data_IF_329511513155
#
_entry.id   IF_329511513155
#
_cell.length_a   1.000
_cell.length_b   1.000
_cell.length_c   1.000
_cell.angle_alpha   90.00
_cell.angle_beta   90.00
_cell.angle_gamma   90.00
#
_symmetry.space_group_name_H-M   'P 1'
#
loop_
_entity.id
_entity.type
_entity.pdbx_description
1 polymer ?
#
# COMPACT_ATOMS: atom_id res chain seq x y z
N UNK A 1 12.70 38.52 51.71
CA UNK A 1 11.61 40.04 51.76
C UNK A 1 10.82 40.24 51.17
N UNK A 2 9.27 39.66 51.64
CA UNK A 2 8.30 39.33 50.74
C UNK A 2 7.12 39.53 51.66
N UNK A 3 6.67 41.24 51.18
CA UNK A 3 5.71 41.26 51.79
C UNK A 3 4.55 41.95 50.55
N UNK A 4 3.43 41.71 51.04
CA UNK A 4 1.84 41.90 50.33
C UNK A 4 1.96 43.35 49.73
N UNK A 5 0.93 43.55 48.26
CA UNK A 5 0.46 44.76 48.25
C UNK A 5 -1.08 44.15 47.37
N UNK A 6 -1.86 43.78 47.73
CA UNK A 6 -2.89 43.87 47.36
C UNK A 6 -4.18 45.30 47.21
N UNK A 7 -4.36 45.56 46.24
CA UNK A 7 -5.42 46.86 46.12
C UNK A 7 -6.13 46.43 44.96
N UNK A 8 -7.56 46.12 45.02
CA UNK A 8 -8.30 46.61 43.90
C UNK A 8 -8.71 47.65 42.72
N UNK A 9 -8.84 46.83 41.66
CA UNK A 9 -8.96 47.94 40.76
C UNK A 9 -10.63 47.88 40.14
N UNK A 10 -11.60 48.18 40.62
CA UNK A 10 -12.75 48.66 39.93
C UNK A 10 -13.58 47.64 38.55
N UNK A 11 -14.78 47.26 39.59
CA UNK A 11 -15.93 46.48 37.96
C UNK A 11 -16.21 48.47 37.45
N UNK A 12 -16.44 48.52 35.88
CA UNK A 12 -17.06 49.24 35.58
C UNK A 12 -17.60 48.43 34.11
N UNK A 13 -18.80 48.11 34.71
CA UNK A 13 -19.92 47.76 33.83
C UNK A 13 -20.12 49.43 32.56
N UNK A 14 -20.13 48.74 31.42
CA UNK A 14 -20.35 49.97 30.31
C UNK A 14 -20.77 49.33 29.12
N UNK A 15 -22.30 49.64 29.29
CA UNK A 15 -22.91 48.86 27.87
C UNK A 15 -22.37 49.07 26.48
N UNK A 16 -22.55 48.35 25.62
CA UNK A 16 -22.89 48.47 24.03
C UNK A 16 -22.46 47.30 22.78
N UNK A 17 -23.72 47.11 22.37
CA UNK A 17 -23.74 46.24 21.25
C UNK A 17 -23.32 44.91 20.45
N UNK A 18 -23.96 43.88 20.40
CA UNK A 18 -23.64 42.89 19.62
C UNK A 18 -23.02 43.10 18.31
N UNK A 19 -22.01 42.64 18.07
CA UNK A 19 -21.13 42.64 17.05
C UNK A 19 -21.65 41.18 15.97
N UNK A 20 -22.41 42.36 14.82
CA UNK A 20 -22.92 40.87 14.00
C UNK A 20 -21.44 41.11 13.08
N UNK A 21 -21.58 39.31 13.26
CA UNK A 21 -20.19 39.35 12.53
C UNK A 21 -20.85 38.84 11.01
N UNK A 22 -21.01 39.99 10.38
CA UNK A 22 -21.15 39.39 8.64
C UNK A 22 -20.24 39.13 8.22
N UNK A 23 -20.83 37.65 7.45
CA UNK A 23 -19.83 36.65 6.89
C UNK A 23 -19.76 37.06 5.52
N UNK A 24 -18.40 37.19 5.43
CA UNK A 24 -18.41 37.46 3.74
C UNK A 24 -19.11 36.75 2.76
N UNK A 25 -20.03 37.01 2.10
CA UNK A 25 -20.85 35.98 1.01
C UNK A 25 -19.57 36.06 -0.63
N UNK A 26 -18.54 35.49 -0.05
CA UNK A 26 -17.79 34.79 -1.42
C UNK A 26 -18.54 33.80 -1.88
N UNK A 27 -19.42 34.08 -2.99
CA UNK A 27 -20.02 33.45 -3.78
C UNK A 27 -18.95 33.62 -5.31
N UNK A 28 -18.80 32.44 -5.97
CA UNK A 28 -18.61 32.40 -7.17
C UNK A 28 -17.00 32.32 -7.50
N UNK A 29 -16.02 31.25 -7.43
CA UNK A 29 -15.61 30.53 -8.98
C UNK A 29 -14.70 29.19 -8.39
N UNK A 30 -15.34 28.19 -7.70
CA UNK A 30 -14.58 27.14 -7.48
C UNK A 30 -15.40 26.29 -8.95
N UNK A 31 -15.79 26.87 -10.15
CA UNK A 31 -16.26 25.71 -11.43
C UNK A 31 -15.45 26.27 -12.47
N UNK A 32 -14.58 25.34 -12.47
CA UNK A 32 -14.34 25.24 -14.08
C UNK A 32 -13.47 24.12 -13.78
N UNK A 33 -14.01 22.40 -14.51
CA UNK A 33 -13.62 21.50 -15.19
C UNK A 33 -12.18 20.84 -14.77
N UNK A 34 -12.65 19.74 -14.58
CA UNK A 34 -12.18 18.50 -15.09
C UNK A 34 -13.04 17.24 -14.20
N UNK A 35 -13.93 17.37 -13.68
CA UNK A 35 -14.51 16.50 -13.21
C UNK A 35 -14.58 14.91 -13.89
N UNK A 36 -13.19 14.74 -14.30
CA UNK A 36 -13.22 13.28 -14.36
C UNK A 36 -14.10 11.66 -13.38
N UNK A 37 -15.02 11.54 -14.25
CA UNK A 37 -15.94 10.79 -13.56
C UNK A 37 -15.24 9.16 -13.44
N UNK A 38 -13.95 9.47 -12.61
CA UNK A 38 -13.64 8.07 -12.21
C UNK A 38 -14.62 7.13 -11.56
N UNK A 39 -14.92 6.83 -12.69
CA UNK A 39 -16.05 5.09 -12.47
C UNK A 39 -15.77 4.53 -11.09
N UNK A 40 -16.92 4.59 -10.21
CA UNK A 40 -17.18 4.00 -8.87
C UNK A 40 -16.69 2.05 -9.08
N UNK A 41 -15.75 1.64 -8.49
CA UNK A 41 -15.61 -0.12 -9.02
C UNK A 41 -17.38 -0.20 -8.64
N UNK A 42 -17.58 -1.42 -9.49
CA UNK A 42 -18.76 -2.00 -9.78
C UNK A 42 -18.92 -2.88 -8.53
N UNK A 43 -19.97 -3.81 -8.24
CA UNK A 43 -20.08 -4.79 -7.20
C UNK A 43 -19.15 -5.99 -7.89
N UNK A 44 -19.00 -6.14 -9.38
CA UNK A 44 -18.27 -7.18 -10.00
C UNK A 44 -16.69 -6.72 -9.47
N UNK A 45 -16.03 -5.70 -9.84
CA UNK A 45 -14.91 -4.95 -9.59
C UNK A 45 -14.65 -5.25 -7.79
N UNK A 46 -15.55 -5.11 -7.10
CA UNK A 46 -15.17 -5.33 -5.53
C UNK A 46 -14.84 -6.52 -5.32
N UNK A 47 -16.01 -7.41 -5.86
CA UNK A 47 -15.59 -8.77 -5.65
C UNK A 47 -14.32 -9.64 -5.93
N UNK A 48 -13.82 -9.42 -7.04
CA UNK A 48 -12.53 -9.30 -7.91
C UNK A 48 -11.56 -8.72 -6.83
N UNK A 49 -11.35 -7.85 -6.47
CA UNK A 49 -10.79 -7.34 -5.78
C UNK A 49 -10.56 -7.84 -4.58
N UNK A 50 -12.01 -8.10 -3.85
CA UNK A 50 -11.38 -9.01 -2.09
C UNK A 50 -11.14 -10.26 -3.10
N UNK A 51 -11.57 -10.96 -4.04
CA UNK A 51 -10.63 -12.54 -3.97
C UNK A 51 -8.96 -12.24 -4.21
N UNK A 52 -8.65 -11.07 -5.18
CA UNK A 52 -7.06 -10.50 -4.99
C UNK A 52 -6.59 -10.52 -3.92
N UNK A 53 -7.25 -9.84 -2.96
CA UNK A 53 -6.67 -9.89 -1.04
C UNK A 53 -6.46 -10.98 -0.64
N UNK A 54 -7.73 -12.03 -0.77
CA UNK A 54 -7.54 -13.11 -0.54
C UNK A 54 -6.20 -14.02 -0.81
N UNK A 55 -6.13 -14.35 -1.74
CA UNK A 55 -5.11 -14.26 -2.71
C UNK A 55 -3.67 -14.23 -2.01
N UNK A 56 -3.57 -12.97 -1.88
CA UNK A 56 -2.74 -12.22 -1.19
C UNK A 56 -2.19 -12.52 0.44
N UNK A 57 -3.20 -12.47 1.07
CA UNK A 57 -3.33 -13.07 2.23
C UNK A 57 -2.67 -14.75 2.62
N UNK A 58 -3.22 -15.12 1.89
CA UNK A 58 -2.90 -16.58 1.93
C UNK A 58 -1.13 -16.82 1.08
N UNK A 59 -0.69 -15.88 0.16
CA UNK A 59 0.49 -16.31 -0.21
C UNK A 59 1.19 -15.62 0.67
N UNK A 60 0.97 -14.70 1.50
CA UNK A 60 2.12 -13.89 2.14
C UNK A 60 2.97 -14.62 3.19
N UNK A 61 2.21 -15.33 3.91
CA UNK A 61 2.98 -15.97 4.95
C UNK A 61 3.86 -16.99 4.50
N UNK A 62 3.63 -17.85 4.07
CA UNK A 62 4.89 -18.83 3.43
C UNK A 62 6.00 -18.01 2.34
N UNK A 63 5.60 -16.73 1.48
CA UNK A 63 6.81 -16.48 1.10
C UNK A 63 7.95 -15.55 1.69
N UNK A 64 7.13 -14.80 2.77
CA UNK A 64 7.84 -14.10 3.99
C UNK A 64 8.86 -15.05 4.85
N UNK A 65 8.75 -16.47 4.82
CA UNK A 65 9.66 -17.63 5.41
C UNK A 65 10.53 -17.85 4.49
N UNK A 66 10.20 -18.04 3.09
CA UNK A 66 10.87 -18.47 1.99
C UNK A 66 12.24 -17.31 1.79
N UNK A 67 11.62 -16.18 1.84
CA UNK A 67 12.60 -14.94 1.72
C UNK A 67 13.29 -14.75 2.91
N UNK A 68 12.99 -15.11 3.83
CA UNK A 68 14.08 -15.09 5.09
C UNK A 68 15.13 -16.51 4.87
N UNK A 69 14.39 -17.18 4.62
CA UNK A 69 15.67 -18.54 4.68
C UNK A 69 16.52 -18.24 3.09
N UNK A 70 15.99 -17.79 2.22
CA UNK A 70 16.65 -17.15 1.00
C UNK A 70 18.26 -16.37 1.43
N UNK A 71 17.25 -15.35 2.47
CA UNK A 71 18.68 -14.30 3.29
C UNK A 71 19.70 -14.87 3.95
N UNK A 72 19.49 -16.46 4.89
CA UNK A 72 19.74 -17.01 5.49
C UNK A 72 21.02 -17.61 5.11
N UNK A 73 20.92 -18.44 3.26
CA UNK A 73 21.18 -19.18 2.50
C UNK A 73 22.87 -18.81 2.87
N UNK A 74 23.94 -19.51 2.88
CA UNK A 74 25.66 -19.70 3.02
C UNK A 74 26.09 -18.88 1.27
N UNK A 75 26.07 -17.40 1.25
CA UNK A 75 26.47 -17.08 -0.29
C UNK A 75 25.86 -15.74 -0.29
N UNK A 76 24.68 -15.70 0.21
CA UNK A 76 23.60 -14.38 -0.15
C UNK A 76 23.18 -13.83 1.11
N UNK A 77 23.48 -13.71 1.60
CA UNK A 77 23.32 -12.53 3.09
C UNK A 77 22.79 -10.97 2.83
N UNK A 78 23.73 -10.92 1.40
CA UNK A 78 23.19 -9.57 0.74
C UNK A 78 22.38 -9.45 0.24
N UNK A 79 21.74 -10.13 -0.02
CA UNK A 79 19.81 -10.23 -0.38
C UNK A 79 19.00 -9.38 0.85
N UNK A 80 18.79 -8.40 0.55
CA UNK A 80 17.71 -7.78 1.49
C UNK A 80 16.53 -8.54 1.48
N UNK A 81 15.48 -9.47 2.03
CA UNK A 81 14.37 -9.79 1.91
C UNK A 81 13.29 -8.52 2.47
N UNK A 82 13.62 -7.50 3.25
CA UNK A 82 12.89 -6.52 4.10
C UNK A 82 11.76 -6.03 3.10
N UNK A 83 13.06 -5.61 2.21
CA UNK A 83 12.40 -4.72 0.68
C UNK A 83 10.72 -5.23 0.27
N UNK A 84 11.08 -6.23 0.01
CA UNK A 84 10.20 -7.31 -0.72
C UNK A 84 8.86 -7.55 0.33
N UNK A 85 8.88 -7.42 1.83
CA UNK A 85 8.23 -7.71 2.13
C UNK A 85 7.50 -6.72 2.66
N UNK A 86 8.27 -5.69 2.71
CA UNK A 86 7.38 -4.31 2.88
C UNK A 86 6.49 -4.07 1.89
N UNK A 87 7.43 -4.22 0.65
CA UNK A 87 5.98 -3.73 -0.80
C UNK A 87 4.80 -4.79 -0.51
N UNK A 88 5.04 -6.17 -0.14
CA UNK A 88 3.74 -7.12 -0.14
C UNK A 88 2.91 -6.17 0.88
N UNK A 89 3.43 -6.13 2.06
CA UNK A 89 2.64 -5.49 3.58
C UNK A 89 2.05 -4.38 3.25
N UNK A 90 2.47 -3.68 2.37
CA UNK A 90 2.19 -2.47 1.86
C UNK A 90 0.65 -2.13 0.50
N UNK A 91 0.84 -3.40 -0.26
CA UNK A 91 0.03 -3.82 -1.19
C UNK A 91 -1.32 -4.56 -0.70
N UNK A 92 -0.88 -5.39 0.21
CA UNK A 92 -2.37 -5.91 1.06
C UNK A 92 -2.92 -4.65 2.47
N UNK A 93 -2.19 -4.41 2.48
CA UNK A 93 -2.88 -2.82 2.97
C UNK A 93 -3.52 -1.46 2.93
N UNK A 94 -3.15 -1.47 1.05
CA UNK A 94 -4.01 -0.70 -0.11
C UNK A 94 -4.85 -1.03 -0.40
N UNK A 95 -5.25 -2.29 -0.84
CA UNK A 95 -6.03 -3.34 -1.28
C UNK A 95 -6.84 -3.31 -0.40
N UNK A 96 -6.87 -3.36 0.47
CA UNK A 96 -7.86 -3.44 2.35
C UNK A 96 -8.34 -1.93 2.66
N UNK A 97 -7.54 -0.84 2.51
CA UNK A 97 -8.21 0.38 2.56
C UNK A 97 -9.07 0.35 1.21
N UNK A 98 -8.41 0.07 0.13
CA UNK A 98 -9.63 0.14 -1.46
C UNK A 98 -10.91 0.07 -1.10
N UNK A 99 -11.11 -1.52 -0.66
CA UNK A 99 -12.37 -2.26 -0.84
C UNK A 99 -13.05 -1.53 0.67
N UNK A 100 -12.68 -1.00 1.75
CA UNK A 100 -12.74 -0.02 3.41
C UNK A 100 -13.62 1.50 2.46
N UNK A 101 -12.51 1.69 1.62
CA UNK A 101 -13.25 3.12 1.17
C UNK A 101 -14.49 2.57 0.60
N UNK A 102 -14.79 1.63 -0.63
CA UNK A 102 -15.57 1.36 -1.44
C UNK A 102 -17.10 1.22 -0.30
N UNK A 103 -17.16 0.62 0.91
CA UNK A 103 -17.92 0.24 1.43
C UNK A 103 -18.80 1.26 2.54
N UNK A 104 -17.89 2.66 2.28
CA UNK A 104 -18.62 3.54 2.97
C UNK A 104 -19.50 4.56 1.88
N UNK A 105 -20.71 4.75 2.21
CA UNK A 105 -21.82 6.12 2.06
C UNK A 105 -21.13 6.51 1.15
N UNK A 106 -20.22 7.22 1.42
CA UNK A 106 -19.64 8.47 0.39
C UNK A 106 -17.85 8.41 0.28
N UNK A 107 -17.92 7.89 -1.11
CA UNK A 107 -15.95 7.61 -1.42
C UNK A 107 -15.61 8.75 -1.93
N UNK A 108 -14.80 9.28 -1.44
CA UNK A 108 -13.62 10.37 -1.75
C UNK A 108 -12.45 9.71 -2.53
N UNK A 109 -12.73 10.52 -3.91
CA UNK A 109 -11.92 10.70 -5.05
C UNK A 109 -10.52 10.78 -4.97
N UNK A 110 -10.15 11.38 -3.50
CA UNK A 110 -9.07 11.79 -3.86
C UNK A 110 -8.01 10.76 -2.96
N UNK A 111 -8.83 10.53 -1.64
CA UNK A 111 -8.27 9.04 -1.58
C UNK A 111 -7.99 8.18 -2.13
N UNK A 112 -8.91 7.57 -3.30
CA UNK A 112 -8.84 6.51 -3.53
C UNK A 112 -7.98 6.66 -4.57
N UNK A 113 -7.90 8.02 -5.65
CA UNK A 113 -6.84 8.19 -6.23
C UNK A 113 -4.95 7.80 -5.40
N UNK A 114 -5.18 8.92 -4.62
CA UNK A 114 -3.73 8.08 -3.79
C UNK A 114 -3.69 6.88 -3.43
N UNK A 115 -4.34 6.47 -3.24
CA UNK A 115 -4.00 4.48 -2.43
C UNK A 115 -4.04 3.60 -4.11
N UNK A 116 -4.54 3.84 -4.94
CA UNK A 116 -4.69 3.57 -6.45
C UNK A 116 -2.46 3.95 -7.03
N UNK A 117 -2.31 5.12 -7.10
CA UNK A 117 -0.74 5.38 -6.69
C UNK A 117 -0.20 4.03 -5.83
N UNK A 118 -0.48 4.72 -4.88
CA UNK A 118 0.94 3.79 -3.70
C UNK A 118 0.22 2.28 -4.20
N UNK A 119 -0.58 1.66 -4.54
CA UNK A 119 -0.64 0.07 -5.00
C UNK A 119 0.33 0.27 -5.92
N UNK A 120 0.21 1.09 -7.12
CA UNK A 120 0.71 1.15 -8.32
C UNK A 120 2.59 1.35 -8.05
N UNK A 121 2.60 1.55 -6.84
CA UNK A 121 3.92 1.90 -6.55
C UNK A 121 4.30 0.63 -5.76
N UNK A 122 3.87 0.14 -5.20
CA UNK A 122 4.02 -1.31 -4.60
C UNK A 122 3.99 -2.12 -5.54
N UNK A 123 3.43 -2.28 -6.63
CA UNK A 123 3.16 -3.29 -7.77
C UNK A 123 4.40 -3.35 -8.52
N UNK A 124 5.19 -2.15 -8.88
CA UNK A 124 6.54 -1.65 -9.61
C UNK A 124 7.30 -2.18 -8.60
N UNK A 125 7.46 -2.24 -7.26
CA UNK A 125 8.41 -2.23 -6.55
C UNK A 125 8.63 -4.07 -6.19
N UNK A 126 7.33 -4.43 -6.26
CA UNK A 126 7.11 -5.76 -6.36
C UNK A 126 7.85 -6.70 -7.57
N UNK A 127 8.01 -5.93 -8.66
CA UNK A 127 8.22 -6.55 -9.76
C UNK A 127 9.78 -6.29 -9.88
N UNK A 128 10.60 -5.68 -9.50
CA UNK A 128 11.69 -5.26 -9.56
C UNK A 128 12.95 -5.78 -7.89
N UNK A 129 11.55 -5.95 -7.28
CA UNK A 129 12.09 -7.10 -6.02
C UNK A 129 12.34 -8.52 -6.39
N UNK A 130 11.14 -9.13 -7.35
CA UNK A 130 10.85 -10.24 -7.71
C UNK A 130 12.43 -10.57 -8.57
N UNK A 131 12.64 -9.59 -9.65
CA UNK A 131 13.71 -9.71 -10.60
C UNK A 131 15.12 -10.22 -9.76
N UNK A 132 15.21 -9.35 -8.82
CA UNK A 132 16.44 -9.99 -7.90
C UNK A 132 16.47 -11.16 -7.07
N UNK A 133 15.24 -11.88 -6.76
CA UNK A 133 14.77 -13.03 -6.08
C UNK A 133 15.47 -14.16 -7.14
N UNK A 134 15.05 -13.60 -8.73
CA UNK A 134 15.79 -14.63 -10.14
C UNK A 134 16.99 -14.76 -9.86
N UNK A 135 17.73 -13.69 -10.20
CA UNK A 135 19.15 -13.30 -10.36
C UNK A 135 19.80 -14.29 -9.07
N UNK A 136 19.13 -14.07 -7.63
CA UNK A 136 19.84 -15.06 -6.40
C UNK A 136 19.51 -16.21 -6.59
N UNK A 137 18.31 -17.11 -7.08
CA UNK A 137 18.15 -18.15 -7.40
C UNK A 137 18.72 -18.65 -8.19
N UNK A 138 19.12 -18.07 -9.41
CA UNK A 138 19.94 -18.73 -10.81
C UNK A 138 21.22 -18.75 -9.98
N UNK A 139 21.91 -18.17 -9.37
CA UNK A 139 23.01 -17.92 -9.06
C UNK A 139 23.24 -19.13 -7.70
N UNK A 140 22.28 -19.39 -7.12
CA UNK A 140 21.83 -20.84 -6.50
C UNK A 140 22.19 -21.72 -6.87
N UNK A 141 21.29 -21.70 -8.15
CA UNK A 141 21.38 -23.29 -9.10
C UNK A 141 22.44 -23.20 -9.77
N UNK A 142 23.43 -22.66 -10.21
CA UNK A 142 24.69 -22.60 -11.19
C UNK A 142 25.37 -23.05 -9.82
N UNK A 143 25.59 -22.75 -9.10
CA UNK A 143 26.58 -22.83 -7.68
C UNK A 143 26.22 -24.60 -7.22
N UNK A 144 24.94 -25.37 -7.53
CA UNK A 144 24.95 -26.62 -6.98
C UNK A 144 25.77 -27.84 -7.76
N UNK A 145 26.66 -28.63 -7.05
CA UNK A 145 26.95 -29.57 -7.54
C UNK A 145 26.22 -30.77 -8.24
N UNK A 146 26.36 -30.70 -10.03
CA UNK A 146 25.87 -31.81 -10.67
C UNK A 146 25.76 -33.51 -10.48
N UNK A 147 26.76 -33.53 -9.48
CA UNK A 147 27.01 -35.03 -9.06
C UNK A 147 25.73 -34.94 -7.93
N UNK A 148 25.45 -34.82 -7.53
CA UNK A 148 24.37 -34.98 -6.29
C UNK A 148 22.96 -34.84 -6.03
N UNK A 149 22.07 -35.99 -6.08
CA UNK A 149 21.03 -36.44 -6.21
C UNK A 149 19.96 -35.26 -5.38
N UNK A 150 20.35 -34.37 -4.50
CA UNK A 150 19.90 -32.95 -4.18
C UNK A 150 19.87 -31.76 -5.31
N UNK A 151 20.75 -31.86 -6.04
CA UNK A 151 20.64 -30.74 -6.98
C UNK A 151 19.19 -30.40 -7.48
N UNK A 152 18.21 -31.49 -7.87
CA UNK A 152 17.06 -31.50 -8.62
C UNK A 152 16.16 -31.37 -7.63
N UNK A 153 16.30 -31.72 -6.32
CA UNK A 153 14.99 -31.42 -5.07
C UNK A 153 15.10 -29.63 -4.52
N UNK A 154 16.24 -29.26 -5.18
CA UNK A 154 16.56 -27.92 -4.84
C UNK A 154 16.29 -26.58 -5.64
N UNK A 155 16.60 -26.82 -7.03
CA UNK A 155 15.73 -26.56 -8.16
C UNK A 155 14.48 -26.42 -8.29
N UNK A 156 13.49 -27.33 -8.00
CA UNK A 156 12.13 -27.85 -7.98
C UNK A 156 11.43 -27.15 -6.73
N UNK A 157 12.42 -26.78 -6.11
CA UNK A 157 11.78 -26.34 -4.63
C UNK A 157 11.87 -24.75 -5.35
N UNK A 158 12.93 -24.14 -5.57
CA UNK A 158 13.40 -22.61 -5.85
C UNK A 158 12.41 -22.24 -6.94
N UNK A 159 12.42 -23.35 -7.44
CA UNK A 159 10.73 -22.86 -9.05
C UNK A 159 9.37 -22.41 -8.49
N UNK A 160 9.19 -23.55 -7.50
CA UNK A 160 7.56 -23.18 -6.59
C UNK A 160 7.61 -22.07 -6.33
N UNK A 161 9.02 -21.29 -5.66
CA UNK A 161 9.05 -20.37 -4.95
C UNK A 161 9.15 -19.01 -5.86
N UNK A 162 9.67 -19.31 -6.67
CA UNK A 162 9.55 -18.21 -7.88
C UNK A 162 7.97 -18.12 -7.90
N UNK A 163 7.22 -19.42 -8.79
CA UNK A 163 6.05 -19.31 -9.28
C UNK A 163 5.01 -18.86 -8.38
N UNK A 164 5.48 -19.04 -6.51
CA UNK A 164 4.45 -18.22 -5.59
C UNK A 164 4.77 -16.80 -6.04
N UNK A 165 5.64 -16.28 -5.72
CA UNK A 165 6.55 -14.46 -5.75
C UNK A 165 6.01 -14.36 -6.86
N UNK A 166 5.89 -14.57 -8.36
CA UNK A 166 5.33 -14.55 -9.42
C UNK A 166 3.85 -14.20 -9.33
N UNK A 167 2.80 -15.10 -8.44
CA UNK A 167 1.55 -15.58 -8.63
C UNK A 167 1.60 -14.54 -7.89
N UNK A 168 2.36 -13.70 -6.59
CA UNK A 168 1.52 -12.60 -5.69
C UNK A 168 1.87 -11.54 -6.24
N UNK A 169 2.81 -11.35 -6.90
CA UNK A 169 3.05 -9.64 -7.66
C UNK A 169 2.19 -9.77 -9.17
N UNK A 170 1.94 -10.93 -9.83
CA UNK A 170 0.93 -10.46 -10.51
C UNK A 170 -0.64 -10.19 -9.85
N UNK A 171 -1.06 -10.57 -9.07
CA UNK A 171 -2.14 -10.91 -8.33
C UNK A 171 -2.37 -9.04 -7.97
N UNK A 172 -1.32 -8.62 -7.55
CA UNK A 172 -1.23 -7.27 -6.98
C UNK A 172 -0.96 -6.45 -8.27
N UNK A 173 -0.47 -7.10 -9.26
CA UNK A 173 -0.66 -5.87 -10.41
C UNK A 173 -1.71 -5.85 -11.43
N UNK A 174 -2.81 -7.32 -11.10
CA UNK A 174 -4.17 -7.43 -11.56
C UNK A 174 -5.27 -6.20 -10.72
N UNK A 175 -4.98 -6.14 -9.04
CA UNK A 175 -5.50 -5.49 -8.42
C UNK A 175 -5.05 -3.96 -9.04
N UNK A 176 -4.14 -3.21 -9.37
CA UNK A 176 -3.25 -1.96 -9.62
C UNK A 176 -3.88 -1.59 -11.10
N UNK A 177 -4.12 -2.64 -12.01
CA UNK A 177 -4.77 -2.28 -12.90
C UNK A 177 -6.65 -2.24 -12.99
N UNK A 178 -6.79 -3.11 -12.11
CA UNK A 178 -8.83 -2.76 -11.98
C UNK A 178 -8.84 -1.83 -11.63
N UNK A 179 -7.97 -0.99 -11.13
CA UNK A 179 -8.13 0.56 -10.62
C UNK A 179 -7.77 1.45 -11.42
N UNK A 180 -6.27 1.41 -12.31
CA UNK A 180 -5.88 2.38 -13.01
C UNK A 180 -6.60 2.89 -13.87
N UNK A 181 -7.30 1.62 -14.97
CA UNK A 181 -8.03 1.83 -16.13
C UNK A 181 -9.40 2.40 -15.83
N UNK A 182 -9.65 3.24 -14.81
CA UNK A 182 -11.01 3.53 -14.65
C UNK A 182 -10.60 5.25 -14.24
N UNK A 183 -9.14 5.66 -13.91
CA UNK A 183 -8.81 6.78 -13.44
C UNK A 183 -8.73 7.74 -14.70
N UNK A 184 -8.58 7.52 -16.01
CA UNK A 184 -8.65 8.26 -17.13
C UNK A 184 -9.99 8.85 -17.55
#
# INVERSE_FOLDING_TARGET
MYKQGLLLIFLVVALMSPVVFAAPADNERFSSNAGTKTKLLDTADLRQLQSQLDQVRKLAPPLRVQLRNLRHQAGFRQFDSFEFERHMSRAQSDIERLLRLHQRPIVSSTQRHFIAVDLQRQSVGLTRQLEKVEIVIERIDESLDEDIKQENVIIERNEKFLDMLTLFTETVQAASKLIGQRSE
#
